data_IF_100535700080
#
_entry.id   IF_100535700080
#
_cell.length_a   1.000
_cell.length_b   1.000
_cell.length_c   1.000
_cell.angle_alpha   90.00
_cell.angle_beta   90.00
_cell.angle_gamma   90.00
#
_symmetry.space_group_name_H-M   'P 1'
#
loop_
_entity.id
_entity.type
_entity.pdbx_description
1 polymer ?
#
# COMPACT_ATOMS: atom_id res chain seq x y z
N UNK A 1 -15.74 45.60 31.82
CA UNK A 1 -14.45 45.60 31.41
C UNK A 1 -14.30 44.07 31.90
N UNK A 2 -14.03 42.74 31.15
CA UNK A 2 -13.50 42.29 30.13
C UNK A 2 -11.52 41.94 31.26
N UNK A 3 -11.51 40.57 30.96
CA UNK A 3 -11.70 39.38 29.76
C UNK A 3 -11.02 38.15 30.31
N UNK A 4 -11.65 37.09 29.99
CA UNK A 4 -11.26 35.83 29.76
C UNK A 4 -9.82 35.86 29.09
N UNK A 5 -9.35 34.57 28.79
CA UNK A 5 -9.00 34.09 27.74
C UNK A 5 -8.46 32.79 28.46
N UNK A 6 -9.32 32.06 27.61
CA UNK A 6 -9.30 30.39 27.47
C UNK A 6 -8.29 29.85 27.13
N UNK A 7 -7.16 29.20 27.36
CA UNK A 7 -6.45 28.30 26.95
C UNK A 7 -6.89 27.31 26.16
N UNK A 8 -7.64 27.28 25.11
CA UNK A 8 -8.11 26.28 24.66
C UNK A 8 -6.72 25.52 23.34
N UNK A 9 -6.02 24.78 23.64
CA UNK A 9 -4.78 23.79 23.11
C UNK A 9 -5.52 22.35 23.48
N UNK A 10 -5.52 22.08 22.20
CA UNK A 10 -6.01 20.16 22.12
C UNK A 10 -6.76 19.31 23.09
N UNK A 11 -8.29 19.19 23.07
CA UNK A 11 -8.89 17.96 23.43
C UNK A 11 -8.90 17.76 21.78
N UNK A 12 -8.15 17.57 21.41
CA UNK A 12 -8.24 16.66 19.58
C UNK A 12 -7.91 15.61 19.63
N UNK A 13 -6.88 15.17 21.08
CA UNK A 13 -5.64 14.22 20.52
C UNK A 13 -6.30 13.02 21.17
N UNK A 14 -6.94 13.18 22.17
CA UNK A 14 -7.21 11.77 22.91
C UNK A 14 -8.02 10.97 22.57
N UNK A 15 -8.91 11.20 21.29
CA UNK A 15 -9.95 10.50 20.93
C UNK A 15 -9.23 8.81 20.40
N UNK A 16 -8.96 7.84 21.24
CA UNK A 16 -8.62 6.56 20.77
C UNK A 16 -8.69 6.13 19.55
N UNK A 17 -7.48 5.73 18.93
CA UNK A 17 -7.51 5.07 17.30
C UNK A 17 -8.27 3.69 17.53
N UNK A 18 -8.92 3.38 17.02
CA UNK A 18 -10.33 1.83 16.84
C UNK A 18 -9.53 1.25 16.92
N UNK A 19 -9.15 0.18 17.56
CA UNK A 19 -8.84 -0.97 17.53
C UNK A 19 -8.53 -1.44 15.77
N UNK A 20 -7.15 -2.29 15.52
CA UNK A 20 -7.68 -3.00 14.24
C UNK A 20 -8.64 -3.82 13.77
N UNK A 21 -9.18 -4.72 14.98
CA UNK A 21 -10.27 -5.34 14.90
C UNK A 21 -11.85 -5.20 14.65
N UNK A 22 -11.59 -3.45 14.73
CA UNK A 22 -12.74 -2.74 14.10
C UNK A 22 -12.50 -1.95 12.72
N UNK A 23 -11.32 -2.06 12.38
CA UNK A 23 -11.19 -1.36 11.18
C UNK A 23 -10.97 -2.58 10.01
N UNK A 24 -9.74 -3.62 10.28
CA UNK A 24 -9.50 -4.75 9.39
C UNK A 24 -11.13 -5.51 9.32
N UNK A 25 -11.33 -6.02 7.53
CA UNK A 25 -12.34 -7.12 7.54
C UNK A 25 -12.12 -8.53 8.16
N UNK A 26 -13.28 -9.25 8.82
CA UNK A 26 -12.92 -10.58 9.66
C UNK A 26 -12.28 -11.43 8.79
N UNK A 27 -12.17 -11.31 7.61
CA UNK A 27 -11.67 -12.19 6.53
C UNK A 27 -10.68 -11.70 5.51
N UNK A 28 -9.24 -11.99 5.53
CA UNK A 28 -8.06 -11.68 4.84
C UNK A 28 -7.56 -12.79 4.03
N UNK A 29 -7.30 -12.18 2.86
CA UNK A 29 -6.46 -13.48 1.96
C UNK A 29 -5.09 -13.15 1.96
N UNK A 30 -4.32 -14.25 2.43
CA UNK A 30 -3.17 -14.13 2.29
C UNK A 30 -2.72 -14.58 0.71
N UNK A 31 -1.64 -14.04 0.92
CA UNK A 31 -1.27 -14.01 -1.10
C UNK A 31 0.82 -14.87 -0.59
N UNK A 32 0.55 -15.52 0.37
CA UNK A 32 1.86 -15.91 0.71
C UNK A 32 2.21 -17.02 -0.12
N UNK A 33 1.43 -17.71 -1.14
CA UNK A 33 1.42 -18.85 -1.86
C UNK A 33 1.43 -18.26 -3.55
N UNK A 34 1.74 -16.91 -3.47
CA UNK A 34 1.91 -16.21 -4.72
C UNK A 34 3.19 -16.08 -4.83
N UNK A 35 4.02 -17.82 -4.70
CA UNK A 35 5.61 -17.33 -4.43
C UNK A 35 6.29 -18.43 -5.46
N UNK A 36 7.34 -18.68 -5.11
CA UNK A 36 8.45 -19.62 -5.70
C UNK A 36 8.30 -21.19 -4.63
N UNK A 37 8.16 -20.40 -3.58
CA UNK A 37 8.62 -21.58 -2.47
C UNK A 37 7.00 -22.65 -2.34
N UNK A 38 5.95 -22.26 -2.80
CA UNK A 38 4.92 -23.34 -3.42
C UNK A 38 4.42 -23.07 -4.64
N UNK A 39 4.99 -22.54 -5.76
CA UNK A 39 5.03 -22.61 -7.23
C UNK A 39 6.16 -22.88 -7.71
N UNK A 40 6.38 -23.55 -8.68
CA UNK A 40 8.03 -23.12 -9.41
C UNK A 40 7.71 -22.42 -10.70
N UNK A 41 6.40 -21.80 -11.13
CA UNK A 41 6.26 -20.48 -11.45
C UNK A 41 4.63 -19.89 -10.80
N UNK A 42 5.04 -19.08 -10.21
CA UNK A 42 3.83 -18.44 -9.60
C UNK A 42 3.09 -17.51 -10.70
N UNK A 43 3.83 -17.03 -11.65
CA UNK A 43 3.40 -16.27 -12.78
C UNK A 43 2.40 -16.70 -13.37
N UNK A 44 2.48 -18.05 -13.40
CA UNK A 44 1.22 -19.15 -14.33
C UNK A 44 -0.20 -19.38 -13.39
N UNK A 45 0.20 -18.62 -12.05
CA UNK A 45 -0.78 -18.75 -11.03
C UNK A 45 -2.28 -17.74 -11.74
N UNK A 46 -3.43 -18.11 -11.31
CA UNK A 46 -4.58 -17.41 -11.60
C UNK A 46 -4.97 -16.29 -10.98
N UNK A 47 -3.74 -15.64 -10.09
CA UNK A 47 -3.69 -14.79 -9.48
C UNK A 47 -4.90 -13.29 -9.16
N UNK A 48 -5.28 -12.96 -10.47
CA UNK A 48 -6.48 -12.17 -11.60
C UNK A 48 -7.77 -12.63 -10.48
N UNK A 49 -7.69 -13.97 -10.98
CA UNK A 49 -8.94 -14.38 -10.89
C UNK A 49 -9.48 -14.94 -8.99
N UNK A 50 -8.08 -15.66 -8.47
CA UNK A 50 -8.14 -15.28 -7.55
C UNK A 50 -8.68 -13.88 -6.38
N UNK A 51 -8.15 -12.68 -6.53
CA UNK A 51 -8.01 -11.55 -6.13
C UNK A 51 -9.80 -11.54 -6.51
N UNK A 52 -9.69 -11.17 -7.78
CA UNK A 52 -11.34 -10.91 -8.08
C UNK A 52 -12.40 -11.68 -7.50
N UNK A 53 -12.14 -13.30 -7.88
CA UNK A 53 -13.19 -13.94 -6.68
C UNK A 53 -13.44 -13.78 -4.68
N UNK A 54 -11.99 -13.06 -4.52
CA UNK A 54 -12.09 -12.50 -2.96
C UNK A 54 -13.14 -11.32 -2.95
N UNK A 55 -12.82 -10.06 -4.08
CA UNK A 55 -13.54 -9.25 -3.95
C UNK A 55 -14.80 -9.18 -4.31
N UNK A 56 -15.43 -10.08 -5.09
CA UNK A 56 -16.60 -10.56 -5.77
C UNK A 56 -17.62 -10.95 -4.04
N UNK A 57 -16.83 -11.59 -3.14
CA UNK A 57 -16.68 -12.53 -1.75
C UNK A 57 -16.88 -11.30 -0.81
N UNK A 58 -16.79 -9.94 -0.47
CA UNK A 58 -16.24 -8.94 0.16
C UNK A 58 -15.07 -9.26 0.88
N UNK A 59 -14.18 -9.85 0.31
CA UNK A 59 -12.66 -10.23 1.10
C UNK A 59 -12.12 -9.11 0.64
N UNK A 60 -12.47 -8.63 1.32
CA UNK A 60 -11.40 -6.80 0.96
C UNK A 60 -10.01 -6.97 1.72
N UNK A 61 -9.82 -7.39 1.78
CA UNK A 61 -7.93 -7.04 3.04
C UNK A 61 -7.14 -8.38 2.31
N UNK A 62 -5.70 -7.60 2.09
CA UNK A 62 -5.09 -8.24 1.23
C UNK A 62 -3.68 -8.82 1.96
N UNK A 63 -3.22 -9.56 2.72
CA UNK A 63 -1.82 -9.75 3.65
C UNK A 63 -0.89 -10.24 1.77
N UNK A 64 0.56 -9.86 2.08
CA UNK A 64 1.73 -10.43 1.22
C UNK A 64 2.66 -9.32 2.39
N UNK A 65 4.04 -9.85 1.83
CA UNK A 65 5.46 -9.60 2.02
C UNK A 65 6.56 -9.39 0.94
N UNK A 66 7.09 -8.61 1.09
CA UNK A 66 8.38 -8.77 0.11
C UNK A 66 9.34 -9.84 0.56
N UNK A 67 9.14 -10.61 1.86
CA UNK A 67 10.08 -12.10 1.80
C UNK A 67 9.36 -13.05 0.60
N UNK A 68 7.85 -13.19 0.70
CA UNK A 68 7.10 -14.06 -0.54
C UNK A 68 7.74 -14.17 -2.01
N UNK A 69 9.12 -13.89 -2.20
CA UNK A 69 8.89 -14.10 -3.69
C UNK A 69 8.48 -12.44 -4.17
N UNK A 70 8.07 -13.32 -5.98
CA UNK A 70 7.05 -11.82 -5.82
C UNK A 70 5.40 -11.52 -6.08
N UNK A 71 5.49 -12.26 -4.71
CA UNK A 71 3.69 -12.35 -4.58
C UNK A 71 3.12 -10.66 -4.32
N UNK A 72 4.21 -9.63 -3.85
CA UNK A 72 4.22 -8.32 -4.14
C UNK A 72 3.80 -7.82 -5.32
N UNK A 73 4.40 -8.14 -5.99
CA UNK A 73 4.43 -7.88 -8.00
C UNK A 73 3.26 -8.33 -8.19
N UNK A 74 2.79 -9.56 -8.08
CA UNK A 74 1.81 -10.65 -8.48
C UNK A 74 0.09 -10.14 -8.46
N UNK A 75 0.31 -9.38 -6.79
CA UNK A 75 -1.37 -9.05 -6.03
C UNK A 75 -1.14 -7.91 -6.90
N UNK A 76 -0.14 -6.71 -6.89
CA UNK A 76 -0.29 -5.99 -7.37
C UNK A 76 -1.08 -5.75 -8.91
N UNK A 77 -0.26 -6.18 -9.69
CA UNK A 77 -0.53 -6.99 -11.10
C UNK A 77 -2.00 -7.09 -11.58
N UNK A 78 -2.39 -8.45 -10.48
CA UNK A 78 -3.69 -8.65 -10.37
C UNK A 78 -4.44 -7.86 -10.10
N UNK A 79 -4.51 -6.61 -9.53
CA UNK A 79 -5.25 -5.65 -8.75
C UNK A 79 -5.30 -4.55 -9.83
N UNK A 80 -4.53 -4.31 -10.50
CA UNK A 80 -4.97 -3.48 -11.95
C UNK A 80 -5.35 -3.93 -13.04
N UNK A 81 -5.07 -5.35 -13.20
CA UNK A 81 -5.83 -6.33 -14.58
C UNK A 81 -7.39 -6.28 -13.85
N UNK A 82 -7.86 -5.70 -12.90
CA UNK A 82 -9.27 -6.28 -13.06
C UNK A 82 -10.07 -5.14 -13.71
N UNK A 83 -11.40 -5.33 -13.59
CA UNK A 83 -12.52 -3.76 -14.50
C UNK A 83 -13.68 -4.88 -14.18
N UNK A 84 -14.17 -3.56 -13.79
CA UNK A 84 -13.93 -2.86 -13.54
C UNK A 84 -12.57 -2.44 -12.54
N UNK A 85 -12.03 -1.56 -12.33
CA UNK A 85 -10.57 -1.28 -11.38
C UNK A 85 -11.17 -0.77 -9.88
N UNK A 86 -10.94 -1.80 -8.87
CA UNK A 86 -11.19 -1.71 -7.42
C UNK A 86 -10.95 -0.01 -7.09
N UNK A 87 -11.78 0.64 -6.35
CA UNK A 87 -11.23 2.15 -5.82
C UNK A 87 -9.79 1.25 -4.90
N UNK A 88 -9.05 2.55 -4.72
CA UNK A 88 -7.91 1.95 -3.96
C UNK A 88 -8.25 2.02 -2.35
N UNK A 89 -9.00 2.86 -2.11
CA UNK A 89 -10.11 2.43 -1.00
C UNK A 89 -11.01 2.29 -0.45
N UNK A 90 -11.39 1.01 -1.15
CA UNK A 90 -12.41 -0.05 -1.54
C UNK A 90 -11.81 -1.33 -0.95
N UNK A 91 -9.84 -1.43 -0.44
CA UNK A 91 -9.51 -2.39 0.11
C UNK A 91 -8.32 -2.38 1.01
N UNK A 92 -7.89 -3.13 1.89
CA UNK A 92 -6.39 -3.15 2.43
C UNK A 92 -5.68 -3.73 2.23
N UNK A 93 -4.36 -3.53 2.39
CA UNK A 93 -3.42 -3.93 1.70
C UNK A 93 -2.40 -3.97 3.23
N UNK A 94 -1.70 -5.34 3.30
CA UNK A 94 -1.17 -5.49 4.51
C UNK A 94 0.37 -5.82 3.92
N UNK A 95 1.04 -5.53 4.25
CA UNK A 95 2.84 -6.34 4.02
C UNK A 95 3.38 -6.29 5.29
N UNK A 96 4.86 -6.72 5.13
CA UNK A 96 5.69 -6.62 6.32
C UNK A 96 7.10 -6.34 6.07
N UNK A 97 8.12 -5.99 6.68
CA UNK A 97 9.30 -5.65 6.92
C UNK A 97 9.98 -6.40 7.45
N UNK A 98 11.71 -6.36 7.41
CA UNK A 98 12.37 -6.84 8.67
C UNK A 98 13.09 -8.10 8.22
N UNK A 99 12.26 -9.04 7.61
CA UNK A 99 12.54 -10.70 6.75
C UNK A 99 13.70 -10.35 5.38
N UNK A 100 14.68 -10.91 4.83
CA UNK A 100 14.91 -10.25 3.38
C UNK A 100 15.10 -11.75 2.81
N UNK A 101 15.27 -12.72 3.28
CA UNK A 101 15.45 -14.69 3.29
C UNK A 101 15.73 -15.42 4.27
N UNK A 102 15.20 -16.55 4.05
CA UNK A 102 15.22 -17.49 4.50
C UNK A 102 16.18 -17.17 6.23
N UNK A 103 17.50 -16.78 5.82
CA UNK A 103 18.17 -16.75 7.60
C UNK A 103 18.78 -15.33 6.97
N UNK A 104 17.83 -14.37 6.74
CA UNK A 104 18.64 -13.06 6.46
C UNK A 104 17.46 -12.10 6.97
N UNK A 105 18.52 -11.21 7.96
CA UNK A 105 17.35 -10.10 8.24
C UNK A 105 17.82 -9.26 8.65
N UNK A 106 17.45 -7.53 8.37
CA UNK A 106 17.69 -6.45 8.46
C UNK A 106 17.12 -5.56 9.21
N UNK A 107 16.68 -5.19 10.09
CA UNK A 107 15.54 -4.49 11.31
C UNK A 107 16.45 -2.91 11.26
N UNK A 108 17.05 -2.58 10.72
CA UNK A 108 17.89 -1.11 10.37
C UNK A 108 16.83 -0.17 10.22
N UNK A 109 16.42 0.88 10.45
CA UNK A 109 16.21 1.92 10.18
C UNK A 109 15.88 2.59 8.27
N UNK A 110 17.37 2.19 8.18
CA UNK A 110 17.61 2.47 6.79
C UNK A 110 16.68 1.42 5.92
N UNK A 111 17.10 -0.05 6.14
CA UNK A 111 16.53 -1.11 5.55
C UNK A 111 14.90 -0.91 5.45
N UNK A 112 14.30 -0.83 6.89
CA UNK A 112 13.02 -0.46 6.75
C UNK A 112 12.38 0.44 6.19
N UNK A 113 12.96 1.49 5.68
CA UNK A 113 12.41 2.66 5.14
C UNK A 113 12.54 2.28 3.36
N UNK A 114 13.66 1.56 2.74
CA UNK A 114 13.92 0.84 1.47
C UNK A 114 12.84 -0.40 1.38
N UNK A 115 12.68 -1.02 2.44
CA UNK A 115 11.26 -2.17 2.21
C UNK A 115 10.44 -0.91 1.68
N UNK A 116 9.64 -0.39 2.64
CA UNK A 116 8.71 0.08 2.42
C UNK A 116 8.31 0.45 1.34
N UNK A 117 9.41 1.50 0.49
CA UNK A 117 9.37 2.01 -0.81
C UNK A 117 9.09 1.31 -1.69
N UNK A 118 9.96 0.02 -1.48
CA UNK A 118 9.98 -0.81 -2.84
C UNK A 118 8.60 -2.07 -2.83
N UNK A 119 8.03 -2.14 -1.69
CA UNK A 119 6.48 -2.77 -1.41
C UNK A 119 5.54 -1.85 -2.31
N UNK A 120 5.85 0.03 -1.49
CA UNK A 120 5.06 0.64 -2.89
C UNK A 120 4.74 0.52 -4.05
N UNK A 121 6.10 0.09 -4.60
CA UNK A 121 6.26 0.10 -6.11
C UNK A 121 6.07 -1.03 -6.93
N UNK A 122 6.58 -1.93 -6.00
CA UNK A 122 5.94 -3.45 -6.35
C UNK A 122 4.46 -3.54 -6.54
N UNK A 123 3.84 -2.93 -5.45
CA UNK A 123 2.23 -3.57 -5.63
C UNK A 123 1.44 -1.90 -6.26
N UNK A 124 2.42 -1.24 -6.80
CA UNK A 124 1.41 -0.06 -7.65
C UNK A 124 0.93 0.59 -7.05
N UNK A 125 1.01 1.09 -5.65
CA UNK A 125 -0.14 1.94 -4.78
C UNK A 125 0.17 3.04 -3.93
N UNK A 126 -0.27 4.06 -4.04
CA UNK A 126 0.53 5.09 -3.81
C UNK A 126 0.90 5.05 -1.98
N UNK A 127 -0.30 4.54 -1.54
CA UNK A 127 -0.04 3.75 -0.23
C UNK A 127 -0.49 2.83 0.40
N UNK A 128 0.20 1.99 1.95
CA UNK A 128 -0.26 0.77 2.27
C UNK A 128 -0.90 1.03 3.30
N UNK A 129 -2.24 -0.07 4.01
CA UNK A 129 -2.74 0.25 5.20
C UNK A 129 -1.96 -0.22 6.28
N UNK A 130 -1.24 -0.90 6.41
CA UNK A 130 -0.67 -1.93 7.31
C UNK A 130 0.58 -2.62 6.98
N UNK A 131 1.81 -2.58 7.88
CA UNK A 131 3.06 -2.72 7.44
C UNK A 131 3.10 -3.81 8.96
N UNK A 132 4.05 -4.19 9.15
CA UNK A 132 4.02 -5.63 9.86
C UNK A 132 5.59 -5.45 10.23
N UNK A 133 6.30 -6.15 11.05
CA UNK A 133 7.65 -6.25 11.69
C UNK A 133 7.49 -7.73 11.10
N UNK A 134 7.94 -8.47 10.13
CA UNK A 134 7.80 -9.80 10.06
C UNK A 134 8.86 -10.86 10.92
N UNK A 135 8.31 -12.37 11.64
CA UNK A 135 9.65 -12.91 11.93
C UNK A 135 10.12 -12.32 13.00
N UNK A 136 9.51 -11.39 14.07
CA UNK A 136 10.64 -10.68 14.92
C UNK A 136 10.78 -12.02 16.14
N UNK A 137 10.14 -12.90 16.12
CA UNK A 137 11.15 -13.67 16.88
C UNK A 137 12.54 -14.79 16.93
N UNK A 138 12.52 -14.73 15.29
CA UNK A 138 14.11 -15.13 15.14
C UNK A 138 15.29 -13.92 15.11
N UNK A 139 14.86 -12.17 16.12
CA UNK A 139 15.60 -11.41 16.67
C UNK A 139 16.33 -11.49 17.58
N UNK A 140 17.80 -11.61 18.03
CA UNK A 140 18.21 -12.14 18.54
C UNK A 140 18.36 -10.56 19.73
N UNK A 141 18.32 -9.62 19.28
CA UNK A 141 18.00 -8.60 19.85
C UNK A 141 16.93 -7.72 19.72
N UNK A 142 15.73 -7.72 21.15
CA UNK A 142 14.58 -6.55 21.24
C UNK A 142 14.79 -5.28 20.22
N UNK A 143 15.86 -4.55 20.79
CA UNK A 143 15.86 -3.39 20.91
C UNK A 143 16.28 -3.32 19.64
N UNK A 144 16.43 -4.10 18.65
CA UNK A 144 16.96 -3.59 17.11
C UNK A 144 15.05 -4.23 16.47
N UNK A 145 14.32 -4.40 17.18
CA UNK A 145 12.86 -4.95 16.41
C UNK A 145 12.13 -3.40 16.79
N UNK A 146 12.49 -2.82 18.63
CA UNK A 146 11.68 -1.61 18.87
C UNK A 146 12.22 -0.53 17.84
N UNK A 147 13.53 -0.06 17.78
CA UNK A 147 13.44 0.59 16.83
C UNK A 147 13.20 0.55 15.16
N UNK A 148 12.93 -0.62 14.93
CA UNK A 148 12.40 -0.65 13.54
C UNK A 148 10.94 -0.51 13.54
N UNK A 149 9.95 -0.54 14.61
CA UNK A 149 9.00 -0.58 14.62
C UNK A 149 8.69 1.03 15.15
N UNK A 150 9.97 1.78 15.78
CA UNK A 150 9.74 3.35 16.01
C UNK A 150 9.67 3.87 14.33
N UNK A 151 10.61 3.40 13.88
CA UNK A 151 11.33 3.80 12.33
C UNK A 151 9.64 4.07 11.70
N UNK A 152 8.92 2.73 11.44
CA UNK A 152 7.85 2.24 10.61
C UNK A 152 6.79 3.73 11.23
N UNK A 153 6.59 3.61 12.56
CA UNK A 153 6.00 4.65 13.26
C UNK A 153 6.31 6.38 12.57
N UNK A 154 7.81 6.46 12.23
CA UNK A 154 8.16 7.80 12.02
C UNK A 154 7.90 7.93 10.46
N UNK A 155 7.66 6.59 10.04
CA UNK A 155 7.34 6.51 8.26
C UNK A 155 5.37 7.32 7.96
N UNK A 156 4.85 6.65 9.27
CA UNK A 156 3.87 7.17 9.42
C UNK A 156 3.61 8.52 9.43
N UNK A 157 3.96 9.05 10.33
CA UNK A 157 3.37 10.16 11.29
C UNK A 157 4.02 11.42 9.94
N UNK A 158 5.05 10.81 8.78
CA UNK A 158 5.54 12.15 8.07
C UNK A 158 4.47 11.95 7.02
N UNK A 159 3.46 11.00 6.90
CA UNK A 159 3.14 11.38 6.00
C UNK A 159 3.44 10.73 4.37
N UNK A 160 4.08 9.88 4.60
CA UNK A 160 4.81 8.91 3.48
C UNK A 160 3.14 7.49 3.38
N UNK A 161 2.58 7.33 2.39
CA UNK A 161 1.44 6.98 2.33
C UNK A 161 1.11 6.14 2.97
N UNK A 162 0.64 5.90 4.32
CA UNK A 162 1.07 4.21 5.14
C UNK A 162 -0.06 3.94 5.74
N UNK A 163 -1.13 5.38 6.09
CA UNK A 163 -2.48 5.06 6.55
C UNK A 163 -3.31 6.07 6.44
N UNK A 164 -4.74 5.62 6.27
CA UNK A 164 -5.85 6.15 6.13
C UNK A 164 -6.38 6.29 7.55
N UNK A 165 -7.02 6.89 8.21
CA UNK A 165 -7.95 7.23 9.27
C UNK A 165 -9.30 6.25 9.31
N UNK A 166 -9.17 5.23 10.07
CA UNK A 166 -10.55 4.72 10.20
C UNK A 166 -11.55 4.89 9.90
N UNK A 167 -11.78 6.57 10.31
CA UNK A 167 -12.87 7.81 10.69
C UNK A 167 -13.73 7.99 9.02
N UNK A 168 -12.80 7.19 7.58
CA UNK A 168 -13.12 7.56 6.65
C UNK A 168 -13.23 6.06 5.49
N UNK A 169 -13.12 5.20 6.24
CA UNK A 169 -13.80 4.02 5.59
C UNK A 169 -15.41 3.45 5.76
N UNK A 170 -15.44 4.00 4.39
CA UNK A 170 -17.32 3.34 4.29
C UNK A 170 -17.41 2.31 4.56
N UNK A 171 -17.90 1.75 4.97
CA UNK A 171 -18.57 -0.03 5.31
C UNK A 171 -18.92 -0.60 4.34
N UNK A 172 -17.97 -1.49 3.92
CA UNK A 172 -18.31 -2.44 2.62
C UNK A 172 -19.95 -2.34 2.70
N UNK A 173 -20.29 -1.72 2.06
CA UNK A 173 -21.83 -1.45 1.58
C UNK A 173 -22.20 -2.95 1.19
N UNK A 174 -23.18 -4.10 1.91
CA UNK A 174 -23.38 -4.86 1.62
C UNK A 174 -24.62 -5.02 0.46
N UNK A 175 -24.11 -4.96 -0.60
CA UNK A 175 -25.22 -4.63 -1.82
C UNK A 175 -25.73 -6.09 -2.14
N UNK A 176 -27.38 -5.87 -1.73
CA UNK A 176 -28.14 -7.46 -2.25
C UNK A 176 -28.03 -7.05 -3.64
N UNK A 177 -28.27 -8.10 -4.37
CA UNK A 177 -28.17 -7.91 -5.91
C UNK A 177 -29.61 -7.22 -6.33
N UNK A 178 -29.62 -6.20 -6.96
CA UNK A 178 -30.61 -6.22 -8.04
C UNK A 178 -29.98 -5.29 -8.87
N UNK A 179 -30.13 -5.64 -9.57
CA UNK A 179 -30.14 -5.00 -11.29
C UNK A 179 -31.89 -4.72 -11.22
N UNK A 180 -32.37 -3.50 -12.08
CA UNK A 180 -31.71 -3.12 -13.50
C UNK A 180 -31.80 -1.66 -13.94
N UNK A 181 -31.12 -1.14 -14.91
CA UNK A 181 -31.00 -0.28 -15.90
C UNK A 181 -31.63 1.29 -15.66
N UNK A 182 -30.24 2.05 -15.43
CA UNK A 182 -30.32 3.31 -16.14
C UNK A 182 -29.07 3.99 -16.45
N UNK A 183 -28.74 4.46 -17.88
CA UNK A 183 -27.99 5.10 -18.41
C UNK A 183 -27.84 6.69 -17.53
N UNK A 184 -26.68 7.52 -17.29
CA UNK A 184 -26.44 8.68 -17.41
C UNK A 184 -24.89 8.83 -17.69
N UNK A 185 -24.52 9.74 -18.17
CA UNK A 185 -23.47 10.20 -18.77
C UNK A 185 -22.01 10.31 -17.82
N UNK A 186 -20.67 9.94 -18.47
CA UNK A 186 -19.55 10.25 -17.88
C UNK A 186 -18.87 11.91 -17.85
N UNK A 187 -18.73 12.24 -16.92
CA UNK A 187 -18.44 13.71 -16.55
C UNK A 187 -16.74 13.11 -17.17
N UNK A 188 -15.95 14.00 -17.43
CA UNK A 188 -14.17 13.29 -17.40
C UNK A 188 -13.88 15.13 -16.43
N UNK A 189 -12.98 14.64 -15.59
CA UNK A 189 -12.17 15.18 -15.01
C UNK A 189 -10.93 16.48 -15.42
N UNK A 190 -10.94 17.70 -16.12
CA UNK A 190 -10.05 18.26 -16.29
C UNK A 190 -8.54 18.53 -16.57
N UNK A 191 -7.67 17.09 -16.36
CA UNK A 191 -6.42 17.07 -16.42
C UNK A 191 -6.09 15.93 -17.90
N UNK A 192 -6.66 15.94 -18.79
CA UNK A 192 -6.45 15.44 -20.11
C UNK A 192 -6.34 16.13 -21.00
N UNK A 193 -4.89 16.43 -21.42
CA UNK A 193 -4.09 16.83 -22.89
C UNK A 193 -3.93 18.65 -23.06
N UNK A 194 -2.92 18.77 -23.56
CA UNK A 194 -3.32 19.37 -25.11
C UNK A 194 -1.97 18.42 -26.50
N UNK A 195 -2.77 17.79 -26.86
CA UNK A 195 -2.30 17.67 -28.28
C UNK A 195 -1.01 17.55 -29.18
N UNK A 196 -0.24 16.45 -29.33
CA UNK A 196 0.05 15.92 -30.81
C UNK A 196 0.83 17.39 -31.35
N UNK A 197 1.92 17.20 -32.21
CA UNK A 197 2.54 16.76 -33.14
C UNK A 197 3.77 15.90 -33.90
N UNK A 198 3.63 15.32 -34.81
CA UNK A 198 4.85 14.84 -35.73
C UNK A 198 6.30 15.29 -35.74
N UNK A 199 6.80 14.87 -35.64
CA UNK A 199 7.95 15.04 -36.83
C UNK A 199 9.65 14.35 -36.13
N UNK A 200 10.26 13.50 -37.35
CA UNK A 200 11.27 13.06 -37.46
C UNK A 200 12.58 13.51 -36.12
N UNK A 201 13.56 12.50 -36.31
CA UNK A 201 14.60 12.03 -36.11
C UNK A 201 15.63 12.71 -37.04
N UNK A 202 17.05 13.61 -36.52
CA UNK A 202 18.10 12.55 -36.32
C UNK A 202 19.18 13.69 -35.12
N UNK A 203 20.56 13.15 -35.13
CA UNK A 203 21.25 12.13 -34.22
C UNK A 203 21.99 12.96 -33.23
N UNK A 204 22.41 11.84 -32.34
CA UNK A 204 23.63 12.22 -31.68
C UNK A 204 24.40 13.23 -30.89
N UNK A 205 24.98 13.43 -29.61
CA UNK A 205 26.14 14.16 -28.68
C UNK A 205 25.48 15.47 -28.17
N UNK A 206 25.62 15.31 -27.15
CA UNK A 206 26.22 16.23 -26.39
C UNK A 206 26.32 16.01 -24.74
N UNK A 207 27.02 15.93 -23.74
CA UNK A 207 27.05 15.83 -22.38
C UNK A 207 26.32 17.29 -21.49
N UNK A 208 25.66 17.14 -20.79
CA UNK A 208 24.77 18.08 -19.46
C UNK A 208 25.06 17.57 -18.64
N UNK A 209 26.27 18.17 -17.96
CA UNK A 209 26.54 18.12 -16.46
C UNK A 209 25.97 18.80 -15.34
N UNK A 210 25.10 18.31 -14.56
CA UNK A 210 24.82 18.67 -13.52
C UNK A 210 24.53 18.59 -12.24
N UNK A 211 24.76 19.14 -11.29
CA UNK A 211 25.44 18.31 -9.91
C UNK A 211 24.10 18.51 -9.37
N UNK A 212 23.61 17.66 -7.92
CA UNK A 212 23.03 17.63 -6.98
C UNK A 212 21.05 17.16 -7.43
N UNK A 213 21.03 15.61 -7.92
CA UNK A 213 20.12 14.84 -6.89
C UNK A 213 19.98 14.80 -6.07
N UNK A 214 19.68 16.04 -5.10
CA UNK A 214 18.99 15.87 -3.75
C UNK A 214 18.66 13.88 -3.35
N UNK A 215 18.88 13.68 -2.35
CA UNK A 215 18.53 12.49 -1.19
C UNK A 215 16.96 12.99 -1.58
N UNK A 216 16.35 11.82 -1.49
CA UNK A 216 15.01 11.29 -1.17
C UNK A 216 14.56 10.98 -2.51
N UNK A 217 14.23 9.92 -2.82
CA UNK A 217 13.49 9.48 -3.91
C UNK A 217 12.72 7.87 -3.56
N UNK A 218 11.90 8.04 -2.20
CA UNK A 218 10.92 7.46 -3.03
C UNK A 218 9.76 7.97 -3.85
#
# INVERSE_FOLDING_TARGET
MSAGDSSSSSSAEAAGRPPLSQVLPPLILGTATFNTQYHRDPARMPCRAIVRRALEHDIAAFDTSPYYGPSETLLGDALRALRPAPARDGYFLITKAGRIAADEFDYSPAWIRYSVCRSLDRLGTPYLDLVYMHDVEFVADPDVVVAAVAELRRLRDRGLPTWRSPSSAAPASRSTPSCPTATTACRTPAWAAPTCSTASAPPASTACSTPACSAWAC
#
